data_IF_042271263835
#
_entry.id   IF_042271263835
#
_cell.length_a   1.000
_cell.length_b   1.000
_cell.length_c   1.000
_cell.angle_alpha   90.00
_cell.angle_beta   90.00
_cell.angle_gamma   90.00
#
_symmetry.space_group_name_H-M   'P 1'
#
loop_
_entity.id
_entity.type
_entity.pdbx_description
1 polymer ?
#
# COMPACT_ATOMS: atom_id res chain seq x y z
N UNK A 1 17.37 -8.80 3.29
CA UNK A 1 16.10 -8.59 4.12
C UNK A 1 14.94 -9.01 3.49
N UNK A 2 14.25 -9.51 3.47
CA UNK A 2 12.99 -10.27 3.07
C UNK A 2 11.59 -9.01 3.27
N UNK A 3 11.01 -8.22 2.26
CA UNK A 3 9.64 -7.51 1.99
C UNK A 3 8.72 -8.25 1.54
N UNK A 4 7.72 -7.78 1.68
CA UNK A 4 6.49 -8.19 1.08
C UNK A 4 6.29 -7.70 0.01
N UNK A 5 5.96 -9.02 -0.69
CA UNK A 5 5.27 -8.18 -2.47
C UNK A 5 4.13 -9.46 -2.81
N UNK A 6 3.07 -8.49 -3.06
CA UNK A 6 1.91 -9.01 -3.86
C UNK A 6 2.62 -9.61 -4.91
N UNK A 7 1.67 -10.57 -5.45
CA UNK A 7 1.31 -11.71 -6.39
C UNK A 7 0.39 -11.35 -6.98
N UNK A 8 0.53 -11.02 -8.07
CA UNK A 8 -0.67 -10.08 -8.99
C UNK A 8 -0.61 -10.96 -10.65
N UNK A 9 -2.14 -11.15 -10.72
CA UNK A 9 -2.32 -11.44 -12.20
C UNK A 9 -3.06 -10.90 -13.22
N UNK A 10 -2.70 -10.00 -13.63
CA UNK A 10 -3.65 -9.22 -14.73
C UNK A 10 -4.21 -10.11 -15.26
N UNK A 11 -5.96 -8.66 -15.09
CA UNK A 11 -7.02 -9.63 -15.98
C UNK A 11 -7.05 -9.02 -17.78
N UNK A 12 -7.48 -10.09 -18.48
CA UNK A 12 -7.22 -9.83 -19.76
C UNK A 12 -8.39 -8.55 -20.62
N UNK A 13 -9.47 -8.82 -19.52
CA UNK A 13 -10.55 -8.12 -20.03
C UNK A 13 -10.54 -6.31 -18.94
N UNK A 14 -10.10 -6.49 -18.06
CA UNK A 14 -10.19 -4.99 -17.63
C UNK A 14 -8.52 -4.85 -16.85
N UNK A 15 -8.39 -3.11 -16.60
CA UNK A 15 -7.37 -2.73 -16.32
C UNK A 15 -6.95 -2.42 -14.92
N UNK A 16 -7.90 -3.67 -14.04
CA UNK A 16 -8.31 -4.33 -12.95
C UNK A 16 -6.55 -5.90 -12.68
N UNK A 17 -5.65 -5.30 -12.12
CA UNK A 17 -5.28 -6.53 -11.88
C UNK A 17 -5.02 -7.66 -10.60
N UNK A 18 -5.73 -8.52 -10.71
CA UNK A 18 -5.79 -9.01 -8.71
C UNK A 18 -4.40 -9.20 -8.48
N UNK A 19 -4.30 -9.00 -7.15
CA UNK A 19 -3.54 -9.43 -6.03
C UNK A 19 -3.81 -10.87 -5.32
N UNK A 20 -3.29 -11.76 -5.83
CA UNK A 20 -3.38 -13.52 -5.65
C UNK A 20 -3.16 -13.73 -4.18
N UNK A 21 -1.74 -13.01 -3.28
CA UNK A 21 -1.14 -13.19 -2.43
C UNK A 21 -0.43 -12.31 -2.12
N UNK A 22 -0.07 -12.83 -1.09
CA UNK A 22 1.61 -11.39 -0.33
C UNK A 22 2.40 -12.39 0.50
N UNK A 23 3.28 -12.26 -0.04
CA UNK A 23 4.64 -13.27 0.12
C UNK A 23 5.73 -12.29 0.60
N UNK A 24 6.85 -13.38 1.54
CA UNK A 24 7.59 -12.40 2.00
C UNK A 24 8.89 -13.05 0.90
N UNK A 25 9.48 -11.99 -0.04
CA UNK A 25 10.85 -12.40 -1.10
C UNK A 25 12.33 -11.80 -0.46
N UNK A 26 13.19 -11.74 -0.98
CA UNK A 26 14.42 -11.12 -0.89
C UNK A 26 14.82 -10.40 -1.86
N UNK A 27 13.98 -10.38 -2.88
CA UNK A 27 14.25 -9.37 -4.21
C UNK A 27 13.41 -9.52 -5.45
N UNK A 28 13.16 -8.34 -6.15
CA UNK A 28 11.88 -8.50 -6.82
C UNK A 28 12.15 -9.56 -8.26
N UNK A 29 13.12 -9.91 -8.17
CA UNK A 29 13.19 -10.90 -9.23
C UNK A 29 12.64 -12.62 -8.70
N UNK A 30 12.84 -12.60 -7.56
CA UNK A 30 12.51 -14.18 -6.80
C UNK A 30 11.13 -13.58 -7.04
N UNK A 31 10.39 -12.74 -6.60
CA UNK A 31 8.94 -12.48 -6.24
C UNK A 31 8.11 -12.43 -7.60
N UNK A 32 8.49 -12.27 -8.63
CA UNK A 32 8.22 -12.39 -10.11
C UNK A 32 8.33 -13.83 -10.71
N UNK A 33 9.39 -14.49 -10.38
CA UNK A 33 9.59 -15.90 -10.89
C UNK A 33 8.75 -16.70 -10.18
N UNK A 34 8.36 -16.22 -9.16
CA UNK A 34 6.91 -17.65 -8.02
C UNK A 34 6.03 -16.80 -8.66
N UNK A 35 5.47 -15.31 -8.97
CA UNK A 35 4.09 -15.13 -9.44
C UNK A 35 3.83 -15.87 -10.59
N UNK A 36 4.89 -16.10 -11.72
CA UNK A 36 4.88 -16.93 -13.00
C UNK A 36 4.33 -18.16 -12.99
N UNK A 37 5.83 -18.74 -11.77
CA UNK A 37 5.66 -20.54 -11.26
C UNK A 37 4.13 -20.54 -10.75
N UNK A 38 3.45 -20.19 -9.99
CA UNK A 38 2.15 -20.42 -9.29
C UNK A 38 0.99 -19.91 -10.23
N UNK A 39 1.22 -18.49 -11.18
CA UNK A 39 -0.47 -17.76 -11.65
C UNK A 39 -0.35 -17.97 -13.09
N UNK A 40 0.97 -18.08 -13.93
CA UNK A 40 1.20 -18.33 -15.13
C UNK A 40 1.81 -16.92 -15.65
N UNK A 41 2.42 -17.25 -17.17
CA UNK A 41 3.16 -16.39 -17.43
C UNK A 41 2.84 -14.63 -17.31
N UNK A 42 1.91 -14.67 -17.29
CA UNK A 42 1.30 -12.76 -17.40
C UNK A 42 1.74 -12.31 -16.07
N UNK A 43 1.73 -13.64 -14.74
CA UNK A 43 1.74 -12.66 -13.44
C UNK A 43 2.95 -12.15 -13.04
N UNK A 44 3.08 -11.19 -12.27
CA UNK A 44 4.24 -10.55 -11.90
C UNK A 44 3.68 -10.07 -10.29
N UNK A 45 5.08 -9.67 -9.86
CA UNK A 45 5.07 -9.22 -7.79
C UNK A 45 5.57 -8.14 -8.58
N UNK A 46 4.86 -6.69 -7.33
CA UNK A 46 5.00 -5.40 -6.75
C UNK A 46 5.04 -5.78 -5.07
N UNK A 47 6.04 -5.19 -5.06
CA UNK A 47 6.42 -4.53 -3.48
C UNK A 47 5.68 -4.18 -2.94
N UNK A 48 4.66 -4.62 -1.70
CA UNK A 48 3.96 -4.06 -0.94
C UNK A 48 4.22 -3.48 0.21
N UNK A 49 5.52 -3.61 0.71
CA UNK A 49 5.66 -3.37 2.31
C UNK A 49 5.63 -2.21 2.29
N UNK A 50 5.13 -0.67 1.73
CA UNK A 50 5.51 0.41 2.01
C UNK A 50 3.87 0.60 1.63
N UNK A 51 2.91 0.07 1.38
CA UNK A 51 1.37 0.30 1.85
C UNK A 51 0.69 -0.61 2.58
N UNK A 52 -0.55 -0.53 3.12
CA UNK A 52 -1.59 -1.02 4.09
C UNK A 52 -2.21 -1.91 3.31
N UNK A 53 -1.49 -3.41 2.52
CA UNK A 53 -2.98 -3.70 1.38
C UNK A 53 -3.22 -4.64 2.24
N UNK A 54 -4.76 -5.08 2.08
CA UNK A 54 -5.67 -6.24 2.51
C UNK A 54 -5.79 -6.53 1.55
N UNK A 55 -6.01 -7.90 1.63
CA UNK A 55 -7.38 -8.52 0.63
C UNK A 55 -8.72 -8.65 0.94
N UNK A 56 -9.39 -8.94 -0.12
CA UNK A 56 -9.08 -8.55 -1.20
C UNK A 56 -8.39 -7.10 -2.02
N UNK A 57 -7.82 -7.32 -2.41
CA UNK A 57 -6.81 -6.25 -3.42
C UNK A 57 -6.90 -6.10 -4.98
N UNK A 58 -6.88 -5.21 -5.53
CA UNK A 58 -6.45 -4.72 -7.22
C UNK A 58 -5.32 -4.13 -7.15
N UNK A 59 -4.57 -4.02 -8.62
CA UNK A 59 -3.66 -3.10 -8.44
C UNK A 59 -4.79 -2.54 -9.54
N UNK A 60 -4.44 -1.10 -10.10
CA UNK A 60 -5.17 -0.04 -11.07
C UNK A 60 -4.67 0.75 -11.47
N UNK A 61 -3.98 1.42 -12.07
CA UNK A 61 -3.14 2.19 -12.63
C UNK A 61 -1.71 2.33 -11.94
N UNK A 62 -1.07 0.83 -11.96
CA UNK A 62 0.13 1.24 -10.70
C UNK A 62 -0.45 1.17 -8.99
N UNK A 63 -1.48 1.13 -8.58
CA UNK A 63 -1.94 1.94 -7.74
C UNK A 63 -2.71 0.64 -6.76
N UNK A 64 -2.16 0.18 -5.39
CA UNK A 64 -2.95 -1.16 -4.79
C UNK A 64 -4.46 0.06 -4.11
N UNK A 65 -5.14 -0.94 -5.02
CA UNK A 65 -6.66 -0.92 -4.09
C UNK A 65 -7.43 -1.38 -3.19
N UNK A 66 -7.82 -1.75 -1.61
CA UNK A 66 -8.08 -2.48 -1.21
C UNK A 66 -9.70 -2.74 -1.53
N UNK A 67 -10.22 -3.64 -1.37
CA UNK A 67 -11.71 -3.70 -1.77
C UNK A 67 -12.50 -4.00 -0.52
N UNK A 68 -13.47 -3.24 -0.84
CA UNK A 68 -14.47 -3.05 0.20
C UNK A 68 -15.58 -4.29 -0.51
N UNK A 69 -16.08 -5.42 0.56
CA UNK A 69 -16.49 -6.13 0.39
C UNK A 69 -17.99 -6.24 1.44
N UNK A 70 -19.80 -6.45 0.56
CA UNK A 70 -20.44 -6.91 1.58
C UNK A 70 -20.90 -8.57 1.44
N UNK A 71 -21.32 -9.22 2.47
CA UNK A 71 -21.86 -10.43 2.82
C UNK A 71 -22.83 -10.34 1.90
N UNK A 72 -23.52 -11.20 0.76
CA UNK A 72 -25.04 -11.58 0.86
C UNK A 72 -25.11 -12.99 0.81
N UNK A 73 -26.38 -13.55 0.99
CA UNK A 73 -26.64 -14.83 0.73
C UNK A 73 -27.51 -14.75 -0.93
N UNK A 74 -27.51 -15.66 -1.44
CA UNK A 74 -28.28 -16.21 -2.58
C UNK A 74 -29.60 -16.94 -2.21
N UNK A 75 -30.10 -16.81 -3.52
CA UNK A 75 -31.47 -17.77 -3.59
C UNK A 75 -31.40 -18.99 -2.71
N UNK A 76 -30.58 -19.16 -2.35
CA UNK A 76 -30.40 -20.59 -1.81
C UNK A 76 -29.46 -20.79 -0.46
N UNK A 77 -29.48 -19.47 0.28
CA UNK A 77 -28.88 -19.31 1.21
C UNK A 77 -27.71 -19.50 1.58
N UNK A 78 -27.10 -19.70 0.31
CA UNK A 78 -25.74 -19.47 -0.12
C UNK A 78 -25.03 -18.20 0.63
N UNK A 79 -24.19 -18.14 1.36
CA UNK A 79 -23.62 -16.70 1.68
C UNK A 79 -22.10 -16.68 0.30
N UNK A 80 -22.53 -15.60 0.26
CA UNK A 80 -21.22 -14.28 -0.90
C UNK A 80 -20.86 -13.51 -0.97
N UNK A 81 -20.17 -12.87 -0.87
CA UNK A 81 -19.34 -11.59 -0.51
C UNK A 81 -19.44 -10.43 -2.55
N UNK A 82 -20.17 -9.57 -2.22
CA UNK A 82 -20.02 -8.43 -3.62
C UNK A 82 -18.95 -7.12 -3.07
N UNK A 83 -18.46 -7.08 -3.91
CA UNK A 83 -17.81 -5.58 -4.10
C UNK A 83 -18.54 -4.70 -4.44
N UNK A 84 -18.44 -3.42 -2.88
CA UNK A 84 -19.06 -2.66 -2.91
C UNK A 84 -18.74 -1.43 -2.88
N UNK A 85 -16.73 -1.18 -2.98
CA UNK A 85 -16.15 -0.05 -3.14
C UNK A 85 -14.91 -0.55 -2.99
N UNK A 86 -13.61 0.98 -2.75
CA UNK A 86 -12.61 0.13 -3.02
C UNK A 86 -12.11 1.76 -2.46
N UNK A 87 -11.06 1.53 -2.11
CA UNK A 87 -10.13 2.70 -1.10
C UNK A 87 -8.72 2.38 -1.49
N UNK A 88 -8.17 3.46 -1.61
CA UNK A 88 -6.18 3.11 -2.29
C UNK A 88 -5.72 2.85 -1.41
N UNK A 89 -4.88 1.96 -1.43
CA UNK A 89 -3.94 1.23 -0.15
C UNK A 89 -3.09 3.03 0.66
N UNK A 90 -3.43 2.79 1.97
CA UNK A 90 -2.63 3.79 2.63
C UNK A 90 -1.06 3.67 2.48
N UNK A 91 -0.17 4.76 1.99
CA UNK A 91 1.28 4.01 1.90
C UNK A 91 1.99 4.66 3.75
N UNK A 92 2.98 3.57 3.31
CA UNK A 92 3.87 3.37 4.84
C UNK A 92 4.81 3.95 4.54
N UNK A 93 5.53 4.88 5.39
CA UNK A 93 6.69 5.17 5.07
C UNK A 93 7.88 4.47 5.57
N UNK A 94 8.96 4.36 5.29
CA UNK A 94 10.09 3.90 5.62
C UNK A 94 10.05 4.62 6.90
N UNK A 95 11.45 3.52 7.66
CA UNK A 95 12.14 4.68 8.50
C UNK A 95 13.06 5.76 8.59
N UNK A 96 13.64 5.26 7.46
CA UNK A 96 14.88 6.83 6.97
C UNK A 96 13.38 7.94 6.34
N UNK A 97 12.27 7.78 6.28
CA UNK A 97 11.26 8.44 5.45
C UNK A 97 10.95 9.05 7.24
N UNK A 98 10.32 8.42 7.94
CA UNK A 98 9.77 9.03 9.34
C UNK A 98 10.82 9.93 9.96
N UNK A 99 12.20 9.63 9.84
CA UNK A 99 13.17 10.10 10.78
C UNK A 99 13.15 11.47 10.03
N UNK A 100 13.44 11.53 8.63
CA UNK A 100 13.48 12.75 7.34
C UNK A 100 12.37 13.74 8.05
N UNK A 101 11.16 13.46 7.96
CA UNK A 101 9.60 14.05 8.23
C UNK A 101 9.88 14.74 9.63
N UNK A 102 10.35 14.02 10.84
CA UNK A 102 9.96 14.20 12.19
C UNK A 102 11.54 15.52 12.24
N UNK A 103 12.06 15.23 11.55
CA UNK A 103 13.37 16.19 11.09
C UNK A 103 13.29 17.19 10.96
N UNK A 104 12.55 17.54 9.79
CA UNK A 104 11.96 18.78 9.08
C UNK A 104 11.04 19.92 10.11
N UNK A 105 9.98 18.48 10.58
CA UNK A 105 9.43 19.08 11.48
C UNK A 105 9.96 19.85 13.19
N UNK A 106 10.81 18.87 13.66
CA UNK A 106 11.72 19.63 14.53
C UNK A 106 12.46 21.33 14.07
N UNK A 107 12.70 21.04 12.81
CA UNK A 107 13.59 21.97 12.16
C UNK A 107 12.19 23.23 12.55
N UNK A 108 11.37 23.42 11.62
CA UNK A 108 10.52 24.16 11.76
C UNK A 108 9.47 24.90 13.10
N UNK A 109 9.21 23.88 13.89
CA UNK A 109 9.04 24.18 15.58
C UNK A 109 10.49 24.73 15.90
N UNK A 110 11.33 24.57 16.10
CA UNK A 110 12.54 25.71 16.46
C UNK A 110 12.34 26.86 16.01
N UNK A 111 12.23 27.01 14.38
CA UNK A 111 12.32 28.61 13.92
C UNK A 111 11.13 29.17 14.87
N UNK A 112 10.06 28.57 14.81
CA UNK A 112 8.82 28.95 15.17
C UNK A 112 9.28 29.36 16.86
N UNK A 113 9.79 28.77 17.75
CA UNK A 113 10.04 28.74 19.19
C UNK A 113 11.24 30.41 19.19
N UNK A 114 12.23 30.16 18.04
CA UNK A 114 13.75 31.26 17.92
C UNK A 114 12.86 32.57 17.74
N UNK A 115 11.79 32.56 16.44
CA UNK A 115 11.02 33.72 16.12
C UNK A 115 9.62 34.17 17.17
N UNK A 116 9.59 33.61 18.07
CA UNK A 116 8.69 33.88 19.26
C UNK A 116 9.34 34.41 20.62
N UNK A 117 10.59 33.72 20.78
CA UNK A 117 11.69 34.27 21.70
C UNK A 117 11.74 35.62 21.11
N UNK A 118 12.82 36.19 20.33
CA UNK A 118 12.85 37.00 19.56
C UNK A 118 12.04 38.23 19.78
N UNK A 119 10.99 38.20 19.55
CA UNK A 119 9.70 39.16 19.37
C UNK A 119 9.74 39.06 20.81
N UNK A 120 9.65 38.11 21.92
CA UNK A 120 9.21 38.41 23.56
C UNK A 120 10.43 39.47 23.80
N UNK A 121 11.59 39.28 23.47
CA UNK A 121 12.63 40.18 23.74
C UNK A 121 12.91 41.28 23.24
N UNK A 122 12.75 41.40 21.66
CA UNK A 122 12.28 42.68 20.99
C UNK A 122 11.24 43.45 21.06
N UNK A 123 10.17 43.49 21.41
CA UNK A 123 9.25 44.34 21.85
C UNK A 123 9.32 44.73 23.35
N UNK A 124 10.38 44.38 24.43
CA UNK A 124 10.84 45.65 25.59
C UNK A 124 11.41 46.91 25.43
#
# INVERSE_FOLDING_TARGET
MKRDFALILPNADTAEHEVKAITLFGNPTEADMAARAIYGATAYAKESSQYDVQLPCIVKDGVFHNLKTKEMRDEQGKLTYVRVGETPAEYIPTEAEKIAELTRKNAELKEVIDTLVLDALGGV
#
